data_IF_180761798168
#
_entry.id   IF_180761798168
#
_cell.length_a   1.000
_cell.length_b   1.000
_cell.length_c   1.000
_cell.angle_alpha   90.00
_cell.angle_beta   90.00
_cell.angle_gamma   90.00
#
_symmetry.space_group_name_H-M   'P 1'
#
loop_
_entity.id
_entity.type
_entity.pdbx_description
1 polymer ?
#
# COMPACT_ATOMS: atom_id res chain seq x y z
N UNK A 1 -32.07 30.25 -29.37
CA UNK A 1 -32.34 29.42 -29.21
C UNK A 1 -31.77 28.35 -30.99
N UNK A 2 -30.90 27.47 -30.50
CA UNK A 2 -30.55 26.40 -31.56
C UNK A 2 -31.36 25.28 -31.48
N UNK A 3 -32.24 25.26 -33.30
CA UNK A 3 -32.94 24.08 -33.28
C UNK A 3 -32.38 22.87 -32.84
N UNK A 4 -33.39 22.10 -32.06
CA UNK A 4 -32.68 20.42 -31.95
C UNK A 4 -33.50 19.77 -33.02
N UNK A 5 -32.91 18.98 -34.09
CA UNK A 5 -33.04 17.84 -34.84
C UNK A 5 -33.05 16.87 -34.50
N UNK A 6 -33.65 15.88 -35.08
CA UNK A 6 -33.54 14.10 -34.87
C UNK A 6 -31.77 13.90 -35.31
N UNK A 7 -31.80 14.70 -36.58
CA UNK A 7 -30.12 14.41 -37.02
C UNK A 7 -28.89 14.89 -36.14
N UNK A 8 -29.39 15.76 -35.70
CA UNK A 8 -28.39 16.24 -34.44
C UNK A 8 -28.32 15.37 -33.44
N UNK A 9 -29.31 15.02 -32.98
CA UNK A 9 -29.28 14.01 -31.59
C UNK A 9 -29.07 12.72 -32.22
N UNK A 10 -29.31 12.32 -33.29
CA UNK A 10 -28.61 10.90 -34.00
C UNK A 10 -26.57 10.75 -34.14
N UNK A 11 -26.26 12.47 -34.50
CA UNK A 11 -24.91 12.45 -34.25
C UNK A 11 -24.15 12.64 -32.93
N UNK A 12 -24.71 12.40 -31.61
CA UNK A 12 -24.41 11.45 -30.02
C UNK A 12 -24.47 10.23 -30.19
N UNK A 13 -22.82 9.93 -29.91
CA UNK A 13 -22.44 8.25 -30.23
C UNK A 13 -23.53 7.36 -29.31
N UNK A 14 -23.91 7.37 -28.87
CA UNK A 14 -24.72 7.01 -28.02
C UNK A 14 -26.31 6.56 -28.30
N UNK A 15 -26.51 7.37 -29.25
CA UNK A 15 -27.90 7.27 -30.22
C UNK A 15 -28.06 6.89 -31.32
N UNK A 16 -26.73 6.89 -31.94
CA UNK A 16 -26.45 6.77 -33.18
C UNK A 16 -27.74 5.64 -34.12
N UNK A 17 -27.82 4.57 -33.29
CA UNK A 17 -28.40 3.53 -33.70
C UNK A 17 -30.09 3.59 -33.47
N UNK A 18 -30.15 4.57 -32.82
CA UNK A 18 -31.76 5.27 -32.36
C UNK A 18 -32.22 5.52 -33.77
N UNK A 19 -34.27 5.05 -33.82
CA UNK A 19 -34.76 5.16 -35.15
C UNK A 19 -34.55 7.06 -34.88
N UNK A 20 -34.81 7.65 -36.35
CA UNK A 20 -35.23 9.00 -36.60
C UNK A 20 -37.02 9.52 -35.72
N UNK A 21 -37.62 8.67 -36.15
CA UNK A 21 -38.68 8.47 -35.66
C UNK A 21 -38.87 8.57 -34.06
N UNK A 22 -38.12 7.86 -33.36
CA UNK A 22 -38.27 7.68 -31.85
C UNK A 22 -37.44 9.19 -31.09
N UNK A 23 -36.45 9.30 -32.18
CA UNK A 23 -35.72 10.69 -31.95
C UNK A 23 -36.96 12.28 -32.26
N UNK A 24 -37.30 11.93 -33.00
CA UNK A 24 -38.29 13.12 -33.26
C UNK A 24 -39.17 13.42 -32.25
N UNK A 25 -40.03 11.94 -31.40
CA UNK A 25 -40.79 11.76 -30.91
C UNK A 25 -40.16 12.33 -29.37
N UNK A 26 -38.74 11.83 -28.94
CA UNK A 26 -38.48 12.52 -27.87
C UNK A 26 -38.16 14.04 -27.79
N UNK A 27 -37.84 14.76 -28.93
CA UNK A 27 -37.76 16.05 -29.19
C UNK A 27 -39.10 17.09 -28.88
N UNK A 28 -40.22 16.68 -29.37
CA UNK A 28 -41.56 16.63 -29.52
C UNK A 28 -42.10 16.82 -28.02
N UNK A 29 -42.02 15.59 -27.36
CA UNK A 29 -42.48 15.15 -25.90
C UNK A 29 -41.29 15.87 -24.75
N UNK A 30 -40.25 16.64 -25.45
CA UNK A 30 -39.03 17.56 -24.23
C UNK A 30 -39.50 19.19 -24.34
N UNK A 31 -38.86 19.21 -23.22
CA UNK A 31 -39.08 20.91 -22.57
C UNK A 31 -37.57 21.45 -23.49
N UNK A 32 -37.77 22.72 -23.91
CA UNK A 32 -36.82 23.73 -24.45
C UNK A 32 -36.39 24.74 -23.68
N UNK A 33 -35.04 25.00 -22.71
CA UNK A 33 -35.24 26.53 -22.31
C UNK A 33 -33.45 27.02 -22.19
N UNK A 34 -33.23 27.82 -22.43
CA UNK A 34 -31.61 28.29 -21.87
C UNK A 34 -31.55 28.96 -20.14
N UNK A 35 -30.81 28.23 -19.91
CA UNK A 35 -30.01 28.80 -18.51
C UNK A 35 -28.84 30.17 -19.07
N UNK A 36 -28.84 31.17 -17.67
CA UNK A 36 -28.26 32.19 -17.73
C UNK A 36 -27.07 31.51 -17.19
N UNK A 37 -25.75 32.36 -17.45
CA UNK A 37 -24.68 31.98 -16.36
C UNK A 37 -25.01 32.24 -14.98
N UNK A 38 -24.61 31.10 -14.05
CA UNK A 38 -25.11 30.85 -12.93
C UNK A 38 -25.96 30.39 -12.71
N UNK A 39 -27.09 30.07 -13.72
CA UNK A 39 -28.69 29.37 -13.20
C UNK A 39 -28.26 27.71 -12.36
N UNK A 40 -29.24 27.57 -11.59
CA UNK A 40 -28.84 26.01 -12.03
C UNK A 40 -29.52 24.86 -12.58
N UNK A 41 -29.63 23.90 -13.45
CA UNK A 41 -29.92 23.10 -13.59
C UNK A 41 -30.39 22.09 -12.70
N UNK A 42 -29.57 21.64 -11.98
CA UNK A 42 -30.35 20.60 -11.30
C UNK A 42 -29.58 20.85 -9.68
N UNK A 43 -30.27 20.59 -8.38
CA UNK A 43 -29.72 21.91 -7.21
C UNK A 43 -29.79 20.35 -6.21
N UNK A 44 -28.94 20.14 -5.45
CA UNK A 44 -28.55 18.94 -4.35
C UNK A 44 -29.72 18.82 -3.61
N UNK A 45 -30.68 17.74 -3.49
CA UNK A 45 -31.84 17.23 -2.20
C UNK A 45 -33.15 17.50 -2.94
N UNK A 46 -33.14 18.20 -4.37
CA UNK A 46 -33.91 18.33 -4.78
C UNK A 46 -34.58 16.57 -5.97
N UNK A 47 -36.17 16.83 -6.35
CA UNK A 47 -36.05 16.20 -6.81
C UNK A 47 -36.19 16.05 -8.58
N UNK A 48 -35.64 14.65 -8.63
CA UNK A 48 -35.26 14.75 -10.33
C UNK A 48 -36.24 15.06 -10.98
N UNK A 49 -35.91 16.18 -12.12
CA UNK A 49 -37.25 16.30 -13.23
C UNK A 49 -37.24 16.10 -13.98
N UNK A 50 -35.98 15.39 -14.78
CA UNK A 50 -36.10 14.23 -16.08
C UNK A 50 -34.82 13.96 -16.66
N UNK A 51 -34.78 13.88 -17.67
CA UNK A 51 -33.74 13.41 -18.68
C UNK A 51 -32.94 14.80 -18.96
N UNK A 52 -31.62 14.87 -19.19
CA UNK A 52 -31.41 16.41 -19.82
C UNK A 52 -30.28 16.23 -21.02
N UNK A 53 -30.52 17.11 -21.73
CA UNK A 53 -28.75 16.65 -23.07
C UNK A 53 -28.85 18.52 -23.07
N UNK A 54 -27.46 18.52 -23.43
CA UNK A 54 -26.98 20.25 -23.24
C UNK A 54 -26.87 19.93 -24.87
N UNK A 55 -27.45 21.05 -25.50
CA UNK A 55 -27.36 21.65 -26.60
C UNK A 55 -26.25 22.52 -27.43
N UNK A 56 -26.11 23.05 -26.54
CA UNK A 56 -24.71 24.80 -26.35
C UNK A 56 -24.86 24.65 -24.90
N UNK A 57 -23.19 25.51 -24.80
CA UNK A 57 -22.94 26.32 -23.38
C UNK A 57 -22.41 25.04 -22.53
N UNK A 58 -21.77 25.56 -21.37
CA UNK A 58 -21.46 24.28 -20.51
C UNK A 58 -22.40 24.37 -19.15
N UNK A 59 -22.39 23.16 -18.72
CA UNK A 59 -23.12 23.13 -16.94
C UNK A 59 -21.77 22.04 -15.84
N UNK A 60 -21.49 22.81 -15.53
CA UNK A 60 -20.14 22.61 -13.97
C UNK A 60 -21.38 21.53 -13.03
N UNK A 61 -20.68 20.31 -12.95
CA UNK A 61 -21.29 19.53 -11.95
C UNK A 61 -20.47 19.44 -10.41
N UNK A 62 -21.06 19.24 -9.35
CA UNK A 62 -20.23 19.51 -8.24
C UNK A 62 -21.25 19.05 -7.03
N UNK A 63 -20.71 18.64 -6.12
CA UNK A 63 -21.21 18.38 -4.19
C UNK A 63 -20.61 19.51 -3.20
N UNK A 64 -21.54 19.66 -2.82
CA UNK A 64 -21.16 20.38 -1.36
C UNK A 64 -21.72 19.73 -0.03
N UNK A 65 -20.60 19.71 0.41
CA UNK A 65 -20.49 19.16 1.98
C UNK A 65 -20.04 20.33 2.95
N UNK A 66 -20.71 19.95 4.17
CA UNK A 66 -20.21 20.57 5.10
C UNK A 66 -19.36 21.84 4.37
N UNK A 67 -19.51 22.94 3.81
CA UNK A 67 -18.68 23.97 3.49
C UNK A 67 -17.57 24.03 2.79
N UNK A 68 -17.47 22.73 2.14
CA UNK A 68 -16.53 22.44 0.74
C UNK A 68 -16.96 22.19 -0.14
N UNK A 69 -17.03 22.66 -1.38
CA UNK A 69 -17.50 22.29 -2.62
C UNK A 69 -16.41 21.46 -3.52
N UNK A 70 -17.07 20.05 -3.81
CA UNK A 70 -16.02 19.48 -4.40
C UNK A 70 -16.35 19.26 -6.07
N UNK A 71 -15.43 19.98 -6.96
CA UNK A 71 -15.56 19.75 -8.36
C UNK A 71 -15.73 18.11 -8.86
N UNK A 72 -16.82 17.81 -9.53
CA UNK A 72 -16.91 16.52 -10.31
C UNK A 72 -16.35 16.65 -11.77
N UNK A 73 -17.28 17.21 -12.57
CA UNK A 73 -16.86 17.20 -14.22
C UNK A 73 -17.74 18.30 -14.26
N UNK A 74 -17.10 18.76 -15.90
CA UNK A 74 -18.40 19.43 -16.45
C UNK A 74 -18.93 18.76 -17.76
N UNK A 75 -20.27 18.96 -18.03
CA UNK A 75 -20.64 18.76 -19.12
C UNK A 75 -20.16 19.56 -20.61
N UNK A 76 -20.35 18.51 -21.13
CA UNK A 76 -20.30 19.42 -22.91
C UNK A 76 -21.84 19.85 -23.32
N UNK A 77 -21.82 20.60 -24.58
CA UNK A 77 -22.76 20.12 -25.75
C UNK A 77 -22.68 18.72 -26.13
N UNK A 78 -24.01 18.01 -26.27
CA UNK A 78 -24.17 16.21 -26.57
C UNK A 78 -24.24 15.61 -24.99
N UNK A 79 -23.89 15.92 -24.24
CA UNK A 79 -23.99 15.03 -22.47
C UNK A 79 -25.47 14.79 -22.36
N UNK A 80 -25.72 13.97 -22.04
CA UNK A 80 -26.78 13.30 -21.50
C UNK A 80 -26.85 13.46 -20.26
N UNK A 81 -27.53 14.06 -18.73
CA UNK A 81 -27.60 13.59 -17.95
C UNK A 81 -28.97 13.71 -17.03
N UNK A 82 -29.05 13.72 -15.72
CA UNK A 82 -30.42 13.69 -14.93
C UNK A 82 -30.85 12.07 -14.79
N UNK A 83 -32.20 12.18 -14.89
CA UNK A 83 -32.93 10.73 -14.28
C UNK A 83 -32.52 10.19 -15.97
N UNK A 84 -32.35 8.38 -15.77
CA UNK A 84 -32.47 7.63 -17.29
C UNK A 84 -33.58 6.56 -16.80
N UNK A 85 -33.90 6.08 -17.86
CA UNK A 85 -34.84 4.53 -17.61
C UNK A 85 -34.36 3.54 -16.40
N UNK A 86 -35.61 2.89 -15.55
CA UNK A 86 -35.10 2.36 -14.79
C UNK A 86 -33.78 2.27 -13.59
N UNK A 87 -33.86 3.94 -13.46
CA UNK A 87 -32.46 4.50 -12.70
C UNK A 87 -33.35 4.49 -10.80
N UNK A 88 -32.69 4.20 -10.14
CA UNK A 88 -33.11 4.52 -8.84
C UNK A 88 -33.17 5.97 -7.84
N UNK A 89 -32.60 6.54 -8.50
CA UNK A 89 -32.30 7.98 -8.23
C UNK A 89 -33.67 9.43 -8.23
N UNK A 90 -34.34 9.06 -7.17
CA UNK A 90 -35.73 10.15 -7.51
C UNK A 90 -35.11 11.48 -6.55
N UNK A 91 -33.76 11.42 -5.85
CA UNK A 91 -33.13 13.06 -5.89
C UNK A 91 -31.97 13.23 -6.61
N UNK A 92 -31.72 14.56 -6.95
CA UNK A 92 -30.37 15.13 -7.20
C UNK A 92 -29.26 14.86 -6.17
N UNK A 93 -28.26 13.81 -6.13
CA UNK A 93 -27.03 14.33 -5.34
C UNK A 93 -25.92 15.00 -5.16
N UNK A 94 -25.84 15.82 -6.55
CA UNK A 94 -25.35 16.97 -6.92
C UNK A 94 -25.90 17.97 -7.69
N UNK A 95 -25.15 19.30 -7.50
CA UNK A 95 -25.57 20.52 -8.11
C UNK A 95 -24.99 20.41 -9.19
N UNK A 96 -25.69 21.05 -10.05
CA UNK A 96 -25.33 21.65 -11.65
C UNK A 96 -25.76 23.08 -11.90
N UNK A 97 -24.53 23.92 -12.11
CA UNK A 97 -24.80 24.93 -12.49
C UNK A 97 -23.78 25.09 -13.92
N UNK A 98 -24.75 26.25 -14.54
CA UNK A 98 -24.20 26.97 -15.97
C UNK A 98 -23.18 27.72 -15.66
N UNK A 99 -22.07 27.69 -16.62
CA UNK A 99 -21.05 28.44 -16.85
C UNK A 99 -21.04 29.67 -17.81
N UNK A 100 -21.91 29.05 -18.69
CA UNK A 100 -22.05 30.27 -19.69
C UNK A 100 -23.78 29.97 -20.03
N UNK A 101 -24.45 30.67 -21.17
CA UNK A 101 -25.45 30.21 -21.70
C UNK A 101 -25.61 29.58 -22.26
N UNK A 102 -26.45 28.45 -21.21
CA UNK A 102 -26.51 26.81 -21.93
C UNK A 102 -27.92 26.59 -22.23
N UNK A 103 -27.76 25.88 -23.41
CA UNK A 103 -29.18 25.58 -24.11
C UNK A 103 -29.53 24.02 -23.52
N UNK A 104 -30.44 24.02 -22.80
CA UNK A 104 -31.00 22.70 -22.55
C UNK A 104 -31.89 21.88 -23.23
N UNK A 105 -32.18 20.67 -23.41
CA UNK A 105 -33.72 19.97 -23.93
C UNK A 105 -34.10 18.76 -22.46
N UNK A 106 -34.85 19.25 -22.20
CA UNK A 106 -35.27 18.21 -20.64
C UNK A 106 -36.47 17.60 -21.30
N UNK A 107 -36.29 16.34 -21.09
CA UNK A 107 -37.32 15.27 -21.14
C UNK A 107 -37.98 14.79 -20.08
N UNK A 108 -39.19 15.18 -19.42
CA UNK A 108 -39.69 15.24 -18.28
C UNK A 108 -39.72 13.85 -17.25
N UNK A 109 -39.76 13.84 -16.41
CA UNK A 109 -39.70 12.66 -15.50
C UNK A 109 -41.39 11.63 -15.63
N UNK A 110 -42.08 12.57 -15.42
CA UNK A 110 -43.56 11.96 -15.70
C UNK A 110 -43.77 11.12 -17.11
N UNK A 111 -43.19 11.19 -17.92
CA UNK A 111 -43.57 10.60 -19.49
C UNK A 111 -42.37 9.37 -19.33
N UNK A 112 -41.42 9.55 -18.67
CA UNK A 112 -40.72 8.13 -18.34
C UNK A 112 -41.36 7.00 -18.87
N UNK A 113 -42.35 6.39 -18.52
CA UNK A 113 -42.96 5.35 -18.23
C UNK A 113 -43.33 5.24 -20.20
N UNK A 114 -44.09 5.85 -20.66
CA UNK A 114 -44.18 6.23 -22.37
C UNK A 114 -43.11 5.84 -22.65
N UNK A 115 -41.96 6.40 -22.39
CA UNK A 115 -41.20 6.14 -23.13
C UNK A 115 -40.26 4.69 -22.99
N UNK A 116 -40.41 4.19 -22.41
CA UNK A 116 -40.33 2.69 -22.07
C UNK A 116 -40.52 1.75 -22.62
N UNK A 117 -41.89 2.17 -22.78
CA UNK A 117 -43.15 1.51 -22.97
C UNK A 117 -43.37 1.23 -24.59
N UNK A 118 -42.57 2.37 -25.19
CA UNK A 118 -43.61 3.01 -27.31
C UNK A 118 -41.95 2.63 -28.00
N UNK A 119 -40.89 2.96 -27.09
CA UNK A 119 -39.65 3.43 -27.65
C UNK A 119 -38.22 2.30 -27.45
N UNK A 120 -38.21 1.24 -27.59
CA UNK A 120 -37.52 0.47 -27.17
C UNK A 120 -35.88 0.51 -27.88
N UNK A 121 -35.89 1.04 -28.81
CA UNK A 121 -34.31 1.56 -28.98
C UNK A 121 -33.62 2.73 -28.25
N UNK A 122 -34.67 4.01 -28.21
CA UNK A 122 -34.27 4.94 -27.32
C UNK A 122 -34.37 4.42 -25.97
N UNK A 123 -35.00 3.97 -25.54
CA UNK A 123 -34.82 2.95 -23.79
C UNK A 123 -33.67 2.33 -23.59
N UNK A 124 -33.03 1.90 -24.86
CA UNK A 124 -32.24 0.32 -24.46
C UNK A 124 -30.59 1.51 -24.48
N UNK A 125 -30.32 2.75 -25.93
CA UNK A 125 -29.68 3.63 -25.77
C UNK A 125 -29.41 4.44 -24.09
N UNK A 126 -30.38 4.89 -23.83
CA UNK A 126 -30.74 5.51 -22.50
C UNK A 126 -29.94 4.98 -21.48
N UNK A 127 -30.48 3.65 -21.73
CA UNK A 127 -29.68 2.54 -20.21
C UNK A 127 -28.02 1.92 -20.56
N UNK A 128 -27.78 2.27 -21.92
CA UNK A 128 -26.16 2.15 -21.94
C UNK A 128 -25.66 3.02 -21.41
N UNK A 129 -25.65 4.51 -21.92
CA UNK A 129 -25.52 5.11 -20.97
C UNK A 129 -25.20 5.69 -19.44
N UNK A 130 -26.43 5.09 -18.74
CA UNK A 130 -26.27 4.71 -17.40
C UNK A 130 -25.26 3.64 -17.28
N UNK A 131 -25.64 3.00 -17.86
CA UNK A 131 -24.74 1.57 -17.15
C UNK A 131 -23.11 1.84 -17.81
N UNK A 132 -22.71 2.62 -18.67
CA UNK A 132 -21.42 3.37 -18.56
C UNK A 132 -21.18 4.62 -17.73
N UNK A 133 -21.80 4.80 -17.63
CA UNK A 133 -21.80 6.31 -16.70
C UNK A 133 -21.35 5.69 -15.24
N UNK A 134 -22.42 5.02 -14.75
CA UNK A 134 -21.95 4.09 -13.26
C UNK A 134 -20.39 3.11 -13.88
N UNK A 135 -20.28 2.50 -14.50
CA UNK A 135 -18.66 2.22 -14.78
C UNK A 135 -17.94 3.11 -14.56
N UNK A 136 -17.60 4.04 -15.57
CA UNK A 136 -16.64 5.67 -15.35
C UNK A 136 -16.89 5.70 -13.80
N UNK A 137 -18.10 6.10 -13.42
CA UNK A 137 -17.90 6.47 -11.91
C UNK A 137 -17.44 5.47 -10.65
N UNK A 138 -17.22 4.28 -10.96
CA UNK A 138 -16.80 3.43 -10.65
C UNK A 138 -15.37 3.08 -10.82
N UNK A 139 -15.00 3.25 -11.38
CA UNK A 139 -13.62 3.32 -11.92
C UNK A 139 -12.77 4.86 -11.18
N UNK A 140 -13.52 6.17 -11.49
CA UNK A 140 -12.81 7.42 -10.99
C UNK A 140 -12.68 6.78 -9.76
N UNK A 141 -13.41 6.81 -9.02
CA UNK A 141 -13.82 6.62 -7.45
C UNK A 141 -12.94 5.44 -6.46
N UNK A 142 -12.29 4.47 -7.85
CA UNK A 142 -11.33 3.22 -7.32
C UNK A 142 -10.25 4.71 -7.57
N UNK A 143 -10.26 5.04 -8.18
CA UNK A 143 -8.83 5.61 -8.37
C UNK A 143 -8.11 6.47 -7.41
N UNK A 144 -9.22 7.21 -7.09
CA UNK A 144 -9.32 8.75 -6.11
C UNK A 144 -9.07 7.91 -4.65
N UNK A 145 -9.66 6.73 -4.58
CA UNK A 145 -9.54 5.83 -3.31
C UNK A 145 -7.88 5.82 -3.20
N UNK A 146 -7.34 4.84 -4.56
CA UNK A 146 -5.84 4.51 -4.46
C UNK A 146 -5.06 5.60 -4.07
N UNK A 147 -5.31 6.92 -5.14
CA UNK A 147 -4.66 7.93 -4.53
C UNK A 147 -4.69 8.85 -2.76
N UNK A 148 -5.26 8.56 -2.32
CA UNK A 148 -5.86 9.31 -0.74
C UNK A 148 -4.76 8.20 -0.18
N UNK A 149 -5.02 7.00 -0.55
CA UNK A 149 -4.79 5.95 0.01
C UNK A 149 -2.63 6.09 0.17
N UNK A 150 -2.49 6.20 -1.41
CA UNK A 150 -1.03 6.69 -1.37
C UNK A 150 -0.31 7.66 -1.03
N UNK A 151 -1.22 8.78 -0.93
CA UNK A 151 -0.94 9.87 -0.18
C UNK A 151 -1.14 10.26 1.63
N UNK A 152 -1.83 9.37 1.97
CA UNK A 152 -1.46 8.90 3.29
C UNK A 152 -0.49 8.44 3.81
N UNK A 153 0.39 7.21 2.92
CA UNK A 153 1.72 6.60 2.90
C UNK A 153 2.34 7.21 2.17
N UNK A 154 2.50 8.42 1.12
CA UNK A 154 3.52 8.94 1.34
C UNK A 154 4.19 9.55 2.30
N UNK A 155 4.17 10.37 2.90
CA UNK A 155 5.40 10.67 4.06
C UNK A 155 5.59 9.77 5.25
N UNK A 156 5.19 8.54 5.34
CA UNK A 156 5.81 7.28 5.64
C UNK A 156 6.87 6.68 4.30
N UNK A 157 6.70 6.54 3.41
CA UNK A 157 6.99 6.09 2.39
C UNK A 157 8.64 6.74 2.18
N UNK A 158 8.80 8.61 2.00
CA UNK A 158 9.51 9.29 2.07
C UNK A 158 10.56 8.77 3.05
N UNK A 159 9.63 8.77 4.61
CA UNK A 159 10.72 8.79 5.49
C UNK A 159 11.42 7.25 5.57
N UNK A 160 10.87 5.98 4.94
CA UNK A 160 11.24 4.95 5.02
C UNK A 160 12.08 4.54 3.88
N UNK A 161 12.15 5.22 2.80
CA UNK A 161 13.04 5.54 1.68
C UNK A 161 14.47 6.15 1.90
N UNK A 162 14.52 7.44 2.73
CA UNK A 162 15.35 8.06 3.13
C UNK A 162 16.33 7.64 4.26
N UNK A 163 15.69 7.01 4.84
CA UNK A 163 16.90 5.86 6.00
C UNK A 163 17.55 5.18 5.72
N UNK A 164 17.35 4.00 4.78
CA UNK A 164 18.32 3.43 4.19
C UNK A 164 19.52 3.88 3.42
N UNK A 165 18.68 5.21 1.82
CA UNK A 165 19.00 5.57 1.61
C UNK A 165 20.33 6.52 2.23
N UNK A 166 20.37 6.89 3.39
CA UNK A 166 21.09 7.78 4.02
C UNK A 166 22.29 6.84 5.03
N UNK A 167 21.70 5.74 5.09
CA UNK A 167 22.56 4.50 5.60
C UNK A 167 23.48 4.27 4.53
N UNK A 168 23.27 4.12 3.27
CA UNK A 168 23.94 3.52 2.23
C UNK A 168 24.83 4.87 1.81
N UNK A 169 25.04 6.28 2.26
CA UNK A 169 25.59 7.53 1.97
C UNK A 169 26.75 6.94 2.92
N UNK A 170 26.28 7.40 4.09
CA UNK A 170 27.14 7.19 5.19
C UNK A 170 28.17 5.60 5.20
N UNK A 171 27.60 4.90 4.83
CA UNK A 171 28.13 3.33 4.86
C UNK A 171 29.48 3.80 3.81
N UNK A 172 28.72 4.39 2.55
CA UNK A 172 30.34 4.51 1.66
C UNK A 172 31.05 5.83 1.56
N UNK A 173 30.72 6.64 2.44
CA UNK A 173 31.95 7.10 2.88
C UNK A 173 33.16 7.33 3.89
N UNK A 174 32.10 6.10 5.07
CA UNK A 174 32.90 5.17 5.91
C UNK A 174 33.76 4.11 5.30
N UNK A 175 33.36 3.46 4.30
CA UNK A 175 34.12 2.76 3.43
C UNK A 175 35.16 3.17 2.73
N UNK A 176 35.16 4.64 1.98
CA UNK A 176 36.18 5.16 1.10
C UNK A 176 37.31 6.05 2.39
N UNK A 177 36.39 5.75 3.15
CA UNK A 177 37.83 6.38 4.27
C UNK A 177 38.62 5.32 5.06
N UNK A 178 37.91 4.28 5.12
CA UNK A 178 38.57 3.23 6.04
C UNK A 178 39.35 2.94 4.70
N UNK A 179 39.10 2.79 3.42
CA UNK A 179 40.05 2.58 2.38
C UNK A 179 41.33 3.36 2.32
N UNK A 180 41.03 4.46 2.22
CA UNK A 180 42.00 5.45 2.01
C UNK A 180 43.21 5.15 3.15
N UNK A 181 43.32 4.51 4.69
CA UNK A 181 43.87 3.97 5.42
C UNK A 181 44.61 2.42 5.30
N UNK A 182 44.05 2.14 4.23
CA UNK A 182 44.50 0.42 3.91
C UNK A 182 46.20 0.59 3.44
N UNK A 183 46.76 1.18 2.55
CA UNK A 183 48.29 1.12 2.37
C UNK A 183 49.31 1.00 3.48
N UNK A 184 49.16 1.63 4.39
CA UNK A 184 49.50 1.47 6.12
C UNK A 184 49.55 0.19 6.38
N UNK A 185 47.98 -0.51 6.50
CA UNK A 185 47.92 -1.54 7.02
C UNK A 185 48.88 -2.26 5.48
N UNK A 186 48.56 -2.36 4.47
CA UNK A 186 48.99 -3.33 3.61
C UNK A 186 51.15 -3.30 3.87
N UNK A 187 51.34 -2.25 4.39
CA UNK A 187 52.88 -1.84 4.43
C UNK A 187 53.17 -2.90 5.73
N UNK A 188 52.25 -2.78 6.53
CA UNK A 188 53.03 -3.37 7.89
C UNK A 188 52.64 -5.14 7.54
N UNK A 189 51.46 -5.88 7.03
CA UNK A 189 51.15 -6.76 6.48
C UNK A 189 52.72 -7.30 5.09
N UNK A 190 52.81 -6.63 4.29
CA UNK A 190 54.32 -7.08 3.43
C UNK A 190 55.67 -6.95 4.08
N UNK A 191 55.37 -6.18 5.92
CA UNK A 191 56.67 -6.67 6.94
C UNK A 191 56.42 -7.68 7.53
N UNK A 192 55.31 -8.70 7.70
CA UNK A 192 54.99 -10.08 7.89
C UNK A 192 56.40 -10.98 7.58
N UNK A 193 56.86 -11.61 8.50
CA UNK A 193 57.66 -12.48 7.99
C UNK A 193 57.17 -14.20 8.22
N UNK A 194 56.58 -14.59 7.36
CA UNK A 194 55.93 -15.70 7.74
C UNK A 194 55.80 -17.02 6.91
N UNK A 195 56.02 -17.98 6.85
CA UNK A 195 56.72 -18.79 5.93
C UNK A 195 54.61 -19.75 5.27
N UNK A 196 54.48 -20.19 3.72
CA UNK A 196 53.02 -20.17 3.18
C UNK A 196 52.58 -21.27 4.05
N UNK A 197 53.11 -22.30 4.76
CA UNK A 197 52.89 -23.06 5.53
C UNK A 197 52.11 -22.24 6.82
N UNK A 198 52.31 -21.46 7.07
CA UNK A 198 51.61 -21.01 8.34
C UNK A 198 50.71 -19.89 7.88
N UNK A 199 50.79 -19.16 6.98
CA UNK A 199 49.35 -18.58 5.93
C UNK A 199 48.81 -18.93 6.07
N UNK A 200 48.71 -20.36 5.63
CA UNK A 200 47.83 -21.21 5.09
C UNK A 200 46.85 -22.01 5.95
N UNK A 201 47.74 -22.22 6.95
CA UNK A 201 46.84 -22.43 8.56
C UNK A 201 46.15 -21.19 9.35
N UNK A 202 46.69 -20.45 9.29
CA UNK A 202 46.15 -18.94 10.00
C UNK A 202 44.67 -19.23 9.00
N UNK A 203 45.17 -19.29 7.71
CA UNK A 203 43.65 -18.59 6.75
C UNK A 203 42.73 -19.78 7.69
N UNK A 204 43.07 -21.52 7.49
CA UNK A 204 42.14 -21.78 8.02
C UNK A 204 41.36 -21.78 8.67
N UNK A 205 42.18 -21.61 9.82
CA UNK A 205 41.46 -21.18 11.42
C UNK A 205 40.83 -20.40 10.83
N UNK A 206 41.34 -19.22 10.20
CA UNK A 206 40.40 -17.53 10.12
C UNK A 206 38.56 -18.13 9.34
N UNK A 207 38.47 -19.44 8.34
CA UNK A 207 37.46 -19.52 8.12
C UNK A 207 36.62 -20.50 8.59
N UNK A 208 37.48 -21.48 9.37
CA UNK A 208 36.72 -22.32 10.84
C UNK A 208 35.70 -21.36 11.68
N UNK A 209 36.36 -20.14 12.32
CA UNK A 209 35.61 -19.07 12.69
C UNK A 209 34.74 -18.53 12.25
N UNK A 210 34.61 -17.97 10.71
CA UNK A 210 33.67 -17.52 10.19
C UNK A 210 33.13 -17.94 9.81
N UNK A 211 33.06 -19.41 9.12
CA UNK A 211 31.80 -20.11 9.48
C UNK A 211 30.92 -21.00 10.20
N UNK A 212 31.12 -20.31 11.25
CA UNK A 212 30.63 -20.90 12.73
C UNK A 212 28.93 -20.44 12.20
N UNK A 213 28.05 -21.33 11.96
CA UNK A 213 26.52 -20.71 11.48
C UNK A 213 25.47 -20.25 12.63
N UNK A 214 26.39 -20.13 14.19
CA UNK A 214 25.49 -19.68 14.87
C UNK A 214 26.25 -18.60 15.88
N UNK A 215 26.08 -17.65 15.54
CA UNK A 215 26.91 -16.17 16.85
C UNK A 215 25.30 -15.92 17.24
N UNK A 216 25.20 -16.31 18.61
CA UNK A 216 23.98 -16.00 19.34
C UNK A 216 23.70 -14.76 19.72
N UNK A 217 22.54 -14.33 19.62
CA UNK A 217 22.19 -12.98 19.63
C UNK A 217 22.68 -12.44 21.04
N UNK A 218 23.55 -12.00 21.05
CA UNK A 218 23.88 -11.56 23.20
C UNK A 218 22.88 -10.00 22.91
N UNK A 219 22.87 -10.06 24.60
CA UNK A 219 22.45 -8.74 25.03
C UNK A 219 23.35 -7.91 24.76
N UNK A 220 22.99 -6.79 25.33
CA UNK A 220 23.93 -5.47 25.33
C UNK A 220 24.93 -5.68 26.45
N UNK A 221 24.48 -6.02 27.49
CA UNK A 221 25.58 -6.75 28.84
C UNK A 221 25.95 -7.51 28.68
N UNK A 222 25.77 -8.54 28.07
CA UNK A 222 26.84 -9.82 27.14
C UNK A 222 27.50 -9.51 26.31
N UNK A 223 27.18 -8.94 25.38
CA UNK A 223 28.17 -8.32 24.18
C UNK A 223 29.67 -7.66 24.75
N UNK A 224 28.97 -6.54 25.96
CA UNK A 224 30.45 -6.12 26.53
C UNK A 224 31.21 -6.97 27.71
N UNK A 225 31.01 -7.91 28.01
CA UNK A 225 31.72 -8.42 28.70
C UNK A 225 32.27 -9.36 28.28
N UNK A 226 31.57 -9.72 27.25
CA UNK A 226 32.68 -10.75 25.94
C UNK A 226 33.90 -10.21 25.35
N UNK A 227 33.79 -8.42 25.20
CA UNK A 227 34.48 -7.46 24.30
C UNK A 227 35.43 -6.92 25.61
N UNK A 228 35.06 -6.70 26.69
CA UNK A 228 36.33 -6.83 27.43
C UNK A 228 36.74 -8.35 27.82
N UNK A 229 36.36 -9.21 28.58
CA UNK A 229 37.31 -10.52 28.49
C UNK A 229 38.06 -11.13 27.03
N UNK A 230 37.69 -10.45 26.13
CA UNK A 230 38.73 -10.83 24.65
C UNK A 230 40.08 -9.86 24.69
N UNK A 231 39.25 -8.76 24.97
CA UNK A 231 40.62 -7.31 25.20
C UNK A 231 41.52 -7.55 26.05
N UNK A 232 41.21 -7.97 26.98
CA UNK A 232 41.95 -8.53 28.69
C UNK A 232 43.23 -10.01 27.97
N UNK A 233 42.67 -10.85 26.80
CA UNK A 233 43.29 -11.92 26.18
C UNK A 233 44.28 -11.39 25.37
N UNK A 234 43.73 -10.47 24.10
CA UNK A 234 44.52 -9.81 23.35
C UNK A 234 45.55 -8.79 23.63
N UNK A 235 45.38 -8.14 25.35
CA UNK A 235 46.77 -7.40 25.74
C UNK A 235 47.45 -8.89 26.63
N UNK A 236 47.00 -9.86 26.72
CA UNK A 236 47.97 -10.87 27.07
C UNK A 236 48.87 -11.76 26.46
N UNK A 237 48.46 -11.46 24.78
CA UNK A 237 49.19 -11.88 23.70
C UNK A 237 50.11 -10.96 23.51
N UNK A 238 49.70 -9.62 23.77
CA UNK A 238 50.86 -8.47 23.45
C UNK A 238 50.36 -7.97 21.82
N UNK A 239 49.07 -7.56 22.25
CA UNK A 239 48.22 -7.33 21.17
C UNK A 239 47.93 -6.32 21.07
N UNK A 240 48.65 -4.75 20.04
CA UNK A 240 48.12 -3.61 19.87
C UNK A 240 46.60 -3.43 19.76
N UNK A 241 46.12 -2.12 20.23
CA UNK A 241 44.73 -1.79 19.84
C UNK A 241 43.35 -3.00 20.53
N UNK A 242 44.18 -3.19 21.02
CA UNK A 242 43.31 -4.66 21.54
C UNK A 242 41.43 -4.55 22.08
N UNK A 243 41.24 -3.40 22.56
CA UNK A 243 39.77 -3.07 22.22
C UNK A 243 39.15 -2.11 21.19
N UNK A 244 39.63 -1.90 20.20
CA UNK A 244 39.24 -1.88 18.64
C UNK A 244 38.85 -3.09 18.11
N UNK A 245 39.64 -3.68 18.51
CA UNK A 245 39.78 -5.11 17.55
C UNK A 245 39.00 -6.65 18.49
N UNK A 246 38.65 -6.30 20.03
CA UNK A 246 37.91 -7.00 20.62
C UNK A 246 36.14 -6.92 19.94
N UNK A 247 35.89 -5.67 19.99
CA UNK A 247 34.48 -5.01 19.25
C UNK A 247 33.73 -5.86 18.11
N UNK A 248 35.51 -6.00 17.03
CA UNK A 248 35.03 -6.52 16.08
C UNK A 248 34.97 -7.82 15.97
N UNK A 249 35.96 -8.38 16.90
CA UNK A 249 36.21 -10.52 16.95
C UNK A 249 34.93 -10.60 17.35
N UNK A 250 34.44 -10.52 18.32
CA UNK A 250 33.33 -11.15 19.13
C UNK A 250 32.24 -10.83 18.35
N UNK A 251 32.19 -10.04 17.57
CA UNK A 251 30.91 -9.52 16.64
C UNK A 251 30.65 -11.22 15.43
N UNK A 252 32.24 -11.14 15.12
CA UNK A 252 32.37 -12.78 14.50
C UNK A 252 32.61 -13.81 15.17
N UNK A 253 32.01 -13.72 16.22
CA UNK A 253 32.05 -14.97 17.37
C UNK A 253 33.61 -15.20 17.66
N UNK A 254 34.81 -14.89 17.39
CA UNK A 254 36.20 -15.11 17.90
C UNK A 254 36.13 -15.06 19.81
N UNK A 255 36.79 -16.00 20.14
CA UNK A 255 36.64 -16.76 21.58
C UNK A 255 38.53 -16.39 21.60
N UNK A 256 38.83 -16.31 23.13
CA UNK A 256 40.03 -16.80 23.69
C UNK A 256 40.43 -17.51 23.18
N UNK A 257 40.03 -19.16 23.19
CA UNK A 257 40.53 -19.98 22.38
C UNK A 257 40.98 -20.38 20.81
N UNK A 258 39.92 -18.87 20.43
CA UNK A 258 40.62 -19.08 19.16
C UNK A 258 41.83 -18.30 18.66
N UNK A 259 42.47 -17.12 19.66
CA UNK A 259 43.43 -16.47 20.20
C UNK A 259 44.21 -16.88 20.16
N UNK A 260 44.30 -18.31 21.60
CA UNK A 260 45.01 -19.51 21.66
C UNK A 260 46.05 -19.67 20.67
N UNK A 261 45.01 -20.62 19.69
CA UNK A 261 45.05 -20.89 18.55
C UNK A 261 46.12 -20.25 17.27
N UNK A 262 45.35 -19.28 17.15
CA UNK A 262 46.60 -18.41 16.86
C UNK A 262 47.61 -17.64 16.86
N UNK A 263 47.87 -17.37 18.53
CA UNK A 263 49.46 -17.41 19.32
C UNK A 263 50.14 -18.54 19.38
N UNK A 264 49.79 -19.51 18.41
CA UNK A 264 50.48 -21.01 18.88
C UNK A 264 50.98 -21.09 16.88
N UNK A 265 50.30 -20.56 16.04
CA UNK A 265 50.34 -20.37 14.42
C UNK A 265 51.40 -19.86 14.07
N UNK A 266 51.11 -18.20 14.86
CA UNK A 266 51.79 -17.26 14.62
C UNK A 266 52.73 -16.82 15.26
N UNK A 267 54.37 -15.81 15.05
CA UNK A 267 55.04 -15.55 15.99
C UNK A 267 54.68 -14.48 16.90
N UNK A 268 54.85 -14.45 17.84
CA UNK A 268 54.49 -13.21 18.63
C UNK A 268 54.72 -11.70 17.82
N UNK A 269 55.73 -11.75 17.37
CA UNK A 269 55.74 -10.68 16.84
C UNK A 269 55.04 -10.25 15.60
N UNK A 270 54.40 -10.94 15.02
CA UNK A 270 53.50 -11.25 13.85
C UNK A 270 52.10 -10.81 14.27
N UNK A 271 51.75 -11.17 15.52
CA UNK A 271 50.60 -11.54 15.82
C UNK A 271 49.98 -10.63 15.66
N UNK A 272 50.38 -9.02 16.21
CA UNK A 272 49.43 -7.79 16.09
C UNK A 272 49.10 -7.22 14.50
N UNK A 273 50.15 -7.38 13.95
CA UNK A 273 50.11 -6.91 12.45
C UNK A 273 49.10 -8.03 11.99
N UNK A 274 49.18 -9.29 11.66
CA UNK A 274 48.06 -10.40 11.02
C UNK A 274 46.81 -9.92 11.42
N UNK A 275 46.81 -9.63 12.51
CA UNK A 275 45.20 -9.68 13.20
C UNK A 275 44.85 -8.09 13.15
N UNK A 276 45.31 -7.63 12.94
CA UNK A 276 44.95 -5.70 12.38
C UNK A 276 44.80 -5.94 10.77
N UNK A 277 45.42 -6.75 9.98
CA UNK A 277 44.86 -7.00 9.00
C UNK A 277 43.64 -7.39 8.76
N UNK A 278 43.42 -9.48 9.62
CA UNK A 278 42.27 -9.78 9.36
C UNK A 278 40.96 -8.50 10.29
N UNK A 279 41.32 -7.95 11.20
CA UNK A 279 40.20 -6.99 11.48
C UNK A 279 39.73 -5.79 10.14
N UNK A 280 40.92 -5.22 9.65
CA UNK A 280 40.30 -4.53 8.37
C UNK A 280 39.57 -4.97 7.69
N UNK A 281 39.99 -5.87 7.24
CA UNK A 281 39.55 -6.91 6.18
C UNK A 281 37.58 -7.43 6.73
N UNK A 282 37.53 -7.80 7.78
CA UNK A 282 36.63 -7.95 8.86
C UNK A 282 35.28 -6.73 8.43
N UNK A 283 36.02 -5.65 8.94
CA UNK A 283 35.41 -4.46 9.05
C UNK A 283 35.00 -3.94 7.65
N UNK A 284 35.71 -4.13 6.25
CA UNK A 284 35.34 -3.96 5.31
C UNK A 284 34.60 -4.51 4.66
N UNK A 285 34.18 -5.77 4.98
CA UNK A 285 32.82 -7.00 4.91
C UNK A 285 31.88 -6.54 5.41
N UNK A 286 31.84 -6.31 6.50
CA UNK A 286 31.04 -5.74 7.49
C UNK A 286 30.72 -3.87 6.53
N UNK A 287 30.95 -3.29 6.42
CA UNK A 287 30.67 -2.22 6.14
C UNK A 287 29.43 -2.11 4.80
N UNK A 288 30.27 -3.22 3.76
CA UNK A 288 29.78 -3.78 2.11
C UNK A 288 28.42 -4.22 2.72
N UNK A 289 28.55 -5.25 3.41
CA UNK A 289 27.16 -6.10 3.95
C UNK A 289 25.86 -5.04 4.64
N UNK A 290 26.13 -3.87 5.23
CA UNK A 290 25.26 -2.57 5.53
C UNK A 290 24.74 -2.44 4.19
N UNK A 291 25.88 -1.99 3.47
CA UNK A 291 25.32 -1.05 2.35
C UNK A 291 24.37 -2.03 1.64
N UNK A 292 25.01 -3.41 1.43
CA UNK A 292 23.58 -4.25 0.57
C UNK A 292 22.66 -4.72 1.33
N UNK A 293 22.45 -4.94 2.78
CA UNK A 293 21.09 -5.11 3.32
C UNK A 293 20.68 -3.76 3.03
N UNK A 294 21.11 -2.70 3.14
CA UNK A 294 20.32 -1.00 3.52
C UNK A 294 19.79 -0.97 1.98
N UNK A 295 20.00 -1.30 0.79
CA UNK A 295 20.09 -1.21 -1.09
C UNK A 295 19.17 -2.50 -1.31
N UNK A 296 18.66 -4.20 -0.29
CA UNK A 296 17.83 -4.60 -0.45
C UNK A 296 16.80 -4.01 0.34
N UNK A 297 16.59 -3.53 1.29
CA UNK A 297 15.41 -2.75 1.72
C UNK A 297 15.09 -1.46 1.04
N UNK A 298 15.70 -1.10 0.54
CA UNK A 298 15.19 -0.03 -0.89
C UNK A 298 14.60 -0.68 -1.86
N UNK A 299 14.93 -2.43 -2.22
CA UNK A 299 14.88 -2.67 -3.33
C UNK A 299 12.80 -3.38 -2.99
N UNK A 300 12.98 -3.88 -1.57
CA UNK A 300 11.58 -4.29 -1.55
C UNK A 300 10.87 -3.13 -1.18
N UNK A 301 10.85 -2.15 -0.92
CA UNK A 301 10.08 -0.93 -0.45
C UNK A 301 9.65 -0.56 -2.24
N UNK A 302 10.56 -0.10 -2.92
CA UNK A 302 10.13 0.08 -3.93
C UNK A 302 9.30 -1.15 -5.14
N UNK A 303 9.11 -2.28 -5.01
CA UNK A 303 8.59 -3.61 -5.01
C UNK A 303 7.25 -3.68 -4.31
N UNK A 304 7.13 -3.01 -3.32
CA UNK A 304 5.85 -3.18 -2.76
C UNK A 304 5.14 -1.74 -3.71
N UNK A 305 5.72 -0.96 -3.01
CA UNK A 305 5.19 0.71 -3.63
C UNK A 305 4.76 -0.11 -5.17
N UNK A 306 5.71 -0.51 -6.61
CA UNK A 306 5.40 -0.33 -7.50
C UNK A 306 4.32 -1.71 -7.77
N UNK A 307 4.03 -2.36 -6.62
CA UNK A 307 3.02 -3.66 -6.98
C UNK A 307 1.23 -2.92 -6.53
N UNK A 308 1.65 -1.86 -5.23
CA UNK A 308 0.46 -1.24 -4.95
C UNK A 308 -0.04 -0.49 -6.02
N UNK A 309 0.65 0.38 -6.92
CA UNK A 309 0.45 1.30 -8.04
C UNK A 309 -0.21 0.66 -9.52
N UNK A 310 0.48 -0.64 -9.73
CA UNK A 310 1.11 -0.76 -10.96
C UNK A 310 0.14 -1.99 -11.32
N UNK A 311 -1.15 -2.70 -10.32
CA UNK A 311 -2.29 -3.32 -10.17
C UNK A 311 -3.33 -2.98 -11.43
N UNK A 312 -3.40 -2.18 -11.90
CA UNK A 312 -4.32 -1.82 -12.60
C UNK A 312 -4.10 -2.65 -14.39
N UNK A 313 -3.36 -3.17 -14.71
CA UNK A 313 -3.26 -3.50 -15.74
C UNK A 313 -3.47 -5.21 -16.22
N UNK A 314 -3.96 -6.08 -15.32
CA UNK A 314 -4.31 -7.08 -15.05
C UNK A 314 -5.51 -7.10 -14.73
N UNK A 315 -6.54 -7.32 -15.94
CA UNK A 315 -8.00 -7.54 -15.41
C UNK A 315 -8.47 -9.24 -15.34
N UNK A 316 -7.58 -10.19 -15.09
CA UNK A 316 -7.90 -11.17 -14.67
C UNK A 316 -7.31 -11.74 -13.41
N UNK A 317 -8.22 -12.82 -12.90
CA UNK A 317 -7.45 -13.25 -11.82
C UNK A 317 -6.14 -14.41 -11.89
N UNK A 318 -5.37 -14.10 -11.04
CA UNK A 318 -4.23 -15.09 -10.94
C UNK A 318 -4.15 -15.54 -9.47
N UNK A 319 -3.76 -16.85 -9.45
CA UNK A 319 -2.79 -17.67 -8.59
C UNK A 319 -2.42 -17.16 -7.63
N UNK A 320 -2.56 -16.82 -6.60
CA UNK A 320 -1.62 -16.09 -5.60
C UNK A 320 -1.79 -16.68 -4.38
N UNK A 321 -0.33 -16.57 -3.63
CA UNK A 321 -0.17 -16.68 -2.22
C UNK A 321 -0.98 -15.36 -1.51
N UNK A 322 -1.34 -15.58 -0.83
CA UNK A 322 -2.29 -15.09 0.11
C UNK A 322 -0.92 -13.60 1.16
N UNK A 323 -0.40 -14.17 1.76
CA UNK A 323 1.25 -14.39 2.63
C UNK A 323 1.69 -13.05 1.66
N UNK A 324 2.41 -13.24 0.67
CA UNK A 324 2.55 -12.02 -0.24
C UNK A 324 2.32 -10.72 -0.39
N UNK A 325 0.81 -10.81 -0.11
CA UNK A 325 0.05 -9.69 -0.18
C UNK A 325 0.14 -9.05 0.96
N UNK A 326 -0.23 -9.51 2.22
CA UNK A 326 0.00 -9.20 3.68
C UNK A 326 1.32 -8.66 4.06
N UNK A 327 2.34 -9.59 3.18
CA UNK A 327 3.89 -8.85 3.91
C UNK A 327 4.48 -7.77 3.30
N UNK A 328 3.89 -7.48 1.75
CA UNK A 328 3.93 -6.38 1.16
C UNK A 328 3.15 -4.70 1.82
N UNK A 329 2.19 -5.44 2.27
CA UNK A 329 1.58 -4.26 3.21
C UNK A 329 2.19 -3.84 4.50
N UNK A 330 2.57 -4.69 4.90
CA UNK A 330 3.50 -4.92 6.72
C UNK A 330 4.71 -3.83 6.18
N UNK A 331 5.23 -4.61 4.79
CA UNK A 331 6.66 -3.23 4.71
C UNK A 331 6.25 -2.18 4.13
N UNK A 332 5.27 -1.70 3.72
CA UNK A 332 5.06 -0.42 3.49
C UNK A 332 4.04 0.01 4.04
N UNK A 333 3.72 0.04 5.81
CA UNK A 333 3.21 0.04 6.92
C UNK A 333 4.22 0.12 8.15
N UNK A 334 5.71 -0.39 7.76
CA UNK A 334 6.59 -0.69 8.68
C UNK A 334 6.82 0.51 9.67
N UNK A 335 6.94 1.99 9.21
CA UNK A 335 7.09 3.44 9.76
C UNK A 335 5.80 3.40 10.80
N UNK A 336 4.84 2.87 10.73
CA UNK A 336 3.72 3.08 11.29
C UNK A 336 3.48 2.12 13.05
N UNK A 337 4.03 1.16 12.54
CA UNK A 337 4.57 -0.08 13.53
C UNK A 337 5.59 0.91 14.86
N UNK A 338 6.23 1.11 14.14
CA UNK A 338 7.68 1.89 15.03
C UNK A 338 7.24 3.19 15.71
N UNK A 339 6.67 3.70 15.00
CA UNK A 339 6.14 4.94 16.02
C UNK A 339 4.95 4.84 16.48
N UNK A 340 3.93 4.12 16.30
CA UNK A 340 3.39 3.31 17.16
C UNK A 340 3.13 2.38 18.63
N UNK A 341 4.36 2.12 18.61
CA UNK A 341 5.56 1.21 19.53
C UNK A 341 4.38 0.05 19.43
N UNK A 342 3.93 -0.55 18.09
CA UNK A 342 2.99 -1.21 17.76
C UNK A 342 3.86 -3.05 18.00
N UNK A 343 3.54 -4.11 18.56
CA UNK A 343 4.19 -5.20 18.26
C UNK A 343 3.10 -6.26 17.29
N UNK A 344 3.95 -6.43 16.06
CA UNK A 344 3.39 -7.17 14.98
C UNK A 344 4.01 -8.99 15.79
N UNK A 345 2.70 -9.67 15.68
CA UNK A 345 2.63 -11.23 16.00
C UNK A 345 1.98 -11.61 14.69
N UNK A 346 2.62 -12.31 14.06
CA UNK A 346 2.58 -13.57 12.72
C UNK A 346 2.66 -15.10 13.35
N UNK A 347 1.45 -15.33 12.73
CA UNK A 347 1.29 -17.09 12.95
C UNK A 347 0.40 -17.36 11.44
N UNK A 348 0.99 -17.75 10.34
CA UNK A 348 0.76 -18.23 9.45
C UNK A 348 1.08 -19.53 9.26
N UNK A 349 -0.14 -20.02 8.80
CA UNK A 349 -0.42 -21.51 8.05
C UNK A 349 0.72 -21.44 6.64
N UNK A 350 1.67 -21.72 6.60
CA UNK A 350 2.33 -22.19 5.22
C UNK A 350 2.53 -22.90 4.50
N UNK A 351 1.67 -24.07 4.92
CA UNK A 351 0.51 -24.93 3.88
C UNK A 351 -0.28 -24.45 2.99
N UNK A 352 -0.88 -23.43 2.90
CA UNK A 352 -2.37 -22.84 2.37
C UNK A 352 -1.91 -22.49 1.01
N UNK A 353 -2.63 -23.61 0.15
CA UNK A 353 -2.85 -23.29 -1.11
C UNK A 353 -3.36 -21.47 -1.68
N UNK A 354 -2.32 -21.47 -3.09
CA UNK A 354 -2.57 -20.82 -3.54
C UNK A 354 -4.07 -20.41 -3.92
N UNK A 355 -5.05 -18.96 -4.15
CA UNK A 355 -6.21 -18.20 -3.85
C UNK A 355 -6.29 -17.74 -5.34
N UNK A 356 -7.26 -18.32 -6.02
CA UNK A 356 -7.83 -16.88 -7.42
C UNK A 356 -8.07 -15.89 -7.11
N UNK A 357 -6.79 -14.68 -7.37
CA UNK A 357 -7.70 -13.36 -7.17
C UNK A 357 -6.86 -12.24 -8.09
N UNK A 358 -7.26 -11.27 -7.85
CA UNK A 358 -6.81 -9.91 -8.20
C UNK A 358 -6.04 -9.38 -7.46
N UNK A 359 -4.92 -9.49 -7.48
CA UNK A 359 -4.12 -9.50 -6.22
C UNK A 359 -4.07 -8.06 -5.60
N UNK A 360 -4.35 -7.07 -7.15
CA UNK A 360 -4.14 -5.63 -6.49
C UNK A 360 -5.63 -5.08 -5.60
N UNK A 361 -6.65 -6.12 -5.69
CA UNK A 361 -7.95 -5.64 -4.34
C UNK A 361 -7.39 -7.06 -3.53
N UNK A 362 -6.72 -7.36 -3.38
CA UNK A 362 -6.49 -8.23 -2.03
C UNK A 362 -5.86 -7.27 -1.13
N UNK A 363 -4.38 -6.87 -2.16
CA UNK A 363 -3.71 -5.64 -1.20
C UNK A 363 -4.42 -4.63 -0.35
N UNK A 364 -5.40 -4.21 -1.37
CA UNK A 364 -6.06 -3.33 -0.74
C UNK A 364 -6.87 -3.39 0.38
N UNK A 365 -7.63 -4.95 1.10
CA UNK A 365 -8.03 -5.20 1.37
C UNK A 365 -7.00 -5.31 3.10
N UNK A 366 -5.84 -6.27 2.85
CA UNK A 366 -5.06 -5.69 4.00
C UNK A 366 -4.66 -4.31 4.26
N UNK A 367 -4.46 -3.81 3.29
CA UNK A 367 -3.85 -2.09 3.43
C UNK A 367 -5.25 -1.46 4.57
N UNK A 368 -6.40 -1.61 4.40
CA UNK A 368 -7.36 -1.05 4.64
C UNK A 368 -7.57 -1.35 6.22
N UNK A 369 -7.74 -2.66 6.50
CA UNK A 369 -8.24 -3.25 7.32
C UNK A 369 -6.75 -3.09 8.76
N UNK A 370 -5.27 -2.91 8.02
CA UNK A 370 -4.22 -3.15 9.24
C UNK A 370 -4.28 -1.81 9.29
N UNK A 371 -4.00 -0.98 8.49
CA UNK A 371 -4.32 0.66 8.46
C UNK A 371 -5.23 0.96 9.95
N UNK A 372 -6.66 1.11 9.70
CA UNK A 372 -7.55 0.93 10.60
C UNK A 372 -7.12 0.22 11.86
N UNK A 373 -6.80 -0.85 11.74
CA UNK A 373 -6.32 -0.98 13.35
C UNK A 373 -5.05 -0.39 13.85
N UNK A 374 -3.75 0.26 13.22
CA UNK A 374 -3.06 1.01 13.49
C UNK A 374 -3.72 2.17 13.63
N UNK A 375 -4.83 2.68 13.33
CA UNK A 375 -5.42 4.10 13.66
C UNK A 375 -5.88 3.61 15.22
N UNK A 376 -6.74 2.22 15.46
CA UNK A 376 -7.05 2.53 16.37
C UNK A 376 -6.42 2.22 17.59
N UNK A 377 -5.41 1.81 17.33
CA UNK A 377 -4.17 1.70 18.56
C UNK A 377 -3.24 2.98 18.90
N UNK A 378 -3.33 3.99 18.49
CA UNK A 378 -2.56 5.22 18.11
C UNK A 378 -3.39 5.86 19.17
N UNK A 379 -4.47 5.79 19.85
CA UNK A 379 -5.19 6.35 21.23
C UNK A 379 -3.79 5.63 22.77
N UNK A 380 -3.57 4.60 22.90
CA UNK A 380 -3.01 3.80 23.78
C UNK A 380 -1.06 4.01 23.74
N UNK A 381 -1.23 4.83 22.51
CA UNK A 381 0.82 5.06 22.49
C UNK A 381 1.43 3.67 23.08
N UNK A 382 0.94 2.33 22.48
CA UNK A 382 1.37 0.98 22.19
C UNK A 382 -0.14 0.22 21.88
N UNK A 383 0.22 -0.52 21.09
CA UNK A 383 -0.42 -1.88 20.39
C UNK A 383 0.47 -2.74 20.15
N UNK A 384 -0.65 -3.89 20.12
CA UNK A 384 -0.11 -5.47 19.58
C UNK A 384 -0.93 -5.72 18.13
N UNK A 385 -0.44 -5.92 17.13
CA UNK A 385 -1.51 -6.54 16.10
C UNK A 385 -0.95 -8.02 15.98
N UNK A 386 -2.23 -8.71 15.77
CA UNK A 386 -1.91 -10.22 15.39
C UNK A 386 -2.48 -10.80 14.20
N UNK A 387 -2.21 -10.81 13.20
CA UNK A 387 -2.23 -11.73 11.86
C UNK A 387 -2.05 -12.86 12.08
N UNK A 388 -3.35 -13.88 12.04
CA UNK A 388 -2.96 -15.13 11.47
C UNK A 388 -4.10 -15.72 10.16
N UNK A 389 -3.49 -16.58 10.00
CA UNK A 389 -3.79 -17.21 8.36
C UNK A 389 -4.19 -19.13 8.94
N UNK A 390 -5.19 -19.29 8.67
CA UNK A 390 -5.50 -20.82 8.50
C UNK A 390 -6.44 -21.36 7.49
N UNK A 391 -6.87 -22.30 7.37
CA UNK A 391 -7.53 -23.11 6.54
C UNK A 391 -8.67 -23.49 7.42
N UNK A 392 -10.02 -22.86 6.41
CA UNK A 392 -10.82 -23.58 7.05
C UNK A 392 -11.61 -24.56 6.18
N UNK A 393 -11.79 -25.90 5.89
CA UNK A 393 -12.38 -26.63 5.10
C UNK A 393 -11.87 -26.43 3.32
N UNK A 394 -12.51 -25.34 2.44
CA UNK A 394 -12.68 -25.13 1.27
C UNK A 394 -12.42 -23.84 1.10
N UNK A 395 -11.75 -23.13 2.20
CA UNK A 395 -11.43 -21.86 2.26
C UNK A 395 -10.43 -21.87 3.47
N UNK A 396 -9.14 -20.44 2.62
CA UNK A 396 -8.31 -19.51 3.40
C UNK A 396 -9.08 -18.48 4.16
N UNK A 397 -8.63 -18.36 5.30
CA UNK A 397 -8.97 -17.35 6.39
C UNK A 397 -7.63 -17.11 6.99
N UNK A 398 -7.94 -15.18 7.11
CA UNK A 398 -6.85 -14.22 7.52
C UNK A 398 -7.84 -13.68 8.78
N UNK A 399 -6.99 -13.57 9.55
CA UNK A 399 -7.72 -13.14 11.10
C UNK A 399 -6.41 -11.87 10.97
N UNK A 400 -7.27 -10.56 11.19
CA UNK A 400 -6.15 -9.41 11.70
C UNK A 400 -6.95 -9.23 12.82
N UNK A 401 -6.44 -9.03 14.20
CA UNK A 401 -6.84 -8.77 15.55
C UNK A 401 -6.09 -7.45 16.28
N UNK A 402 -6.02 -6.41 16.58
CA UNK A 402 -6.33 -5.41 17.35
C UNK A 402 -6.29 -5.04 18.66
N UNK A 403 -5.67 -4.39 19.42
CA UNK A 403 -5.96 -4.52 20.95
C UNK A 403 -6.33 -3.16 21.23
N UNK A 404 -6.84 -2.79 20.49
CA UNK A 404 -7.58 -1.66 19.90
C UNK A 404 -8.95 -1.27 21.11
N UNK A 405 -9.49 0.25 21.16
CA UNK A 405 -10.90 0.51 22.04
C UNK A 405 -11.50 -0.52 21.86
N UNK A 406 -11.73 -1.25 20.65
CA UNK A 406 -13.14 -1.83 20.33
C UNK A 406 -13.97 -1.32 19.42
N UNK A 407 -15.35 -1.80 18.78
CA UNK A 407 -16.27 -1.41 18.24
C UNK A 407 -17.17 -1.66 19.26
N UNK A 408 -18.04 -0.25 19.43
CA UNK A 408 -19.51 -0.50 19.72
C UNK A 408 -20.44 -1.19 19.69
N UNK A 409 -21.43 -1.76 19.85
CA UNK A 409 -22.36 -2.74 19.07
C UNK A 409 -23.22 -1.79 18.38
N UNK A 410 -23.76 -0.52 18.24
CA UNK A 410 -24.76 0.02 18.23
C UNK A 410 -24.42 0.31 16.99
N UNK A 411 -22.81 0.39 16.63
CA UNK A 411 -22.17 0.62 14.98
C UNK A 411 -21.28 -0.17 14.09
N UNK A 412 -21.35 -1.52 14.84
CA UNK A 412 -20.61 -2.40 14.55
C UNK A 412 -21.23 -3.12 13.25
N UNK A 413 -22.59 -3.09 12.94
CA UNK A 413 -22.86 -3.53 11.70
C UNK A 413 -22.82 -1.98 10.10
N UNK A 414 -22.54 -0.55 10.91
CA UNK A 414 -22.65 0.52 9.98
C UNK A 414 -21.25 0.69 10.18
N UNK A 415 -20.40 0.08 10.79
CA UNK A 415 -19.00 0.55 9.58
C UNK A 415 -18.48 0.06 8.11
N UNK A 416 -19.08 -0.79 7.92
CA UNK A 416 -19.18 -1.61 6.01
C UNK A 416 -20.22 -0.44 5.27
N UNK A 417 -20.69 0.74 6.13
CA UNK A 417 -21.37 1.60 5.29
C UNK A 417 -20.56 2.57 4.48
N UNK A 418 -20.78 2.72 3.18
CA UNK A 418 -20.24 3.65 2.69
C UNK A 418 -20.43 5.12 3.25
N UNK A 419 -19.30 6.10 3.36
CA UNK A 419 -18.61 7.54 4.11
C UNK A 419 -19.22 7.50 5.62
N UNK A 420 -19.46 6.13 6.07
CA UNK A 420 -19.53 6.00 7.41
C UNK A 420 -18.19 6.04 8.44
N UNK A 421 -17.86 6.80 9.16
CA UNK A 421 -16.68 6.48 9.71
C UNK A 421 -16.85 7.76 11.58
N UNK A 422 -15.79 7.17 12.29
CA UNK A 422 -16.01 7.85 13.47
C UNK A 422 -15.09 8.58 13.91
N UNK A 423 -14.22 8.87 13.04
CA UNK A 423 -12.77 9.70 12.69
C UNK A 423 -13.07 10.93 12.65
N UNK A 424 -11.93 12.11 13.58
CA UNK A 424 -12.13 13.66 13.11
C UNK A 424 -12.48 13.72 11.25
N UNK A 425 -13.65 14.73 10.99
CA UNK A 425 -12.95 15.49 9.60
C UNK A 425 -11.96 15.78 9.32
N UNK A 426 -11.89 15.04 8.20
CA UNK A 426 -10.55 15.09 7.12
C UNK A 426 -9.59 14.01 7.36
N UNK A 427 -9.82 12.98 8.51
CA UNK A 427 -8.85 12.13 8.99
C UNK A 427 -9.36 10.60 8.77
N UNK A 428 -10.70 10.61 8.21
CA UNK A 428 -11.44 9.38 7.90
C UNK A 428 -12.10 9.86 6.55
N UNK A 429 -12.36 8.86 5.49
CA UNK A 429 -13.33 8.88 3.95
C UNK A 429 -14.52 8.02 4.69
N UNK A 430 -14.11 7.14 5.61
CA UNK A 430 -15.45 6.10 5.82
C UNK A 430 -15.42 5.09 4.70
N UNK A 431 -14.55 5.29 3.78
CA UNK A 431 -14.83 4.32 2.27
C UNK A 431 -13.99 2.77 2.65
N UNK A 432 -13.01 2.99 3.32
CA UNK A 432 -12.01 1.73 3.47
C UNK A 432 -12.87 0.13 3.94
N UNK A 433 -13.68 0.14 4.75
CA UNK A 433 -14.46 -0.90 4.97
C UNK A 433 -15.36 -1.33 4.15
N UNK A 434 -15.91 -0.54 3.30
CA UNK A 434 -17.08 -0.61 2.41
C UNK A 434 -16.10 -1.07 1.34
N UNK A 435 -15.35 -0.83 0.75
CA UNK A 435 -14.20 -1.00 -0.49
C UNK A 435 -13.21 -3.00 -0.19
N UNK A 436 -13.06 -2.64 1.60
CA UNK A 436 -13.32 -4.48 1.31
C UNK A 436 -13.96 -5.22 1.21
N UNK A 437 -15.38 -5.23 2.02
CA UNK A 437 -16.79 -5.47 2.09
C UNK A 437 -16.82 -5.71 0.42
N UNK A 438 -16.40 -5.13 -0.91
CA UNK A 438 -16.92 -5.08 -1.87
C UNK A 438 -15.75 -5.85 -2.55
N UNK A 439 -14.82 -5.86 -2.62
CA UNK A 439 -13.41 -6.98 -2.79
C UNK A 439 -13.94 -8.43 -1.98
N UNK A 440 -14.24 -8.75 -0.86
CA UNK A 440 -14.17 -9.76 -0.45
C UNK A 440 -15.46 -10.47 -0.97
N UNK A 441 -16.61 -9.82 -1.16
CA UNK A 441 -17.51 -10.19 -2.26
C UNK A 441 -17.56 -10.65 -3.41
N UNK A 442 -16.82 -9.86 -4.14
CA UNK A 442 -16.20 -9.82 -5.55
C UNK A 442 -15.26 -11.24 -5.70
N UNK A 443 -15.11 -11.63 -5.00
CA UNK A 443 -14.04 -12.66 -4.76
C UNK A 443 -14.82 -13.96 -4.31
N UNK A 444 -16.04 -13.75 -4.00
CA UNK A 444 -16.69 -15.24 -3.18
C UNK A 444 -16.27 -15.09 -1.78
N UNK A 445 -16.07 -14.73 -1.22
CA UNK A 445 -15.58 -14.43 -0.04
C UNK A 445 -16.78 -13.95 0.87
N UNK A 446 -15.54 -14.21 2.34
CA UNK A 446 -16.63 -13.50 3.65
C UNK A 446 -15.60 -12.91 4.35
N UNK A 447 -16.54 -11.43 4.96
CA UNK A 447 -16.11 -10.89 5.80
C UNK A 447 -16.71 -10.75 7.33
N UNK A 448 -16.35 -11.23 8.44
CA UNK A 448 -16.64 -10.70 9.93
C UNK A 448 -15.78 -10.09 10.47
N UNK A 449 -16.88 -9.34 11.38
CA UNK A 449 -16.13 -8.66 12.31
C UNK A 449 -16.23 -8.90 13.66
N UNK A 450 -15.43 -9.39 15.31
CA UNK A 450 -15.88 -9.18 16.30
C UNK A 450 -15.38 -8.65 16.79
N UNK A 451 -15.77 -7.83 17.48
CA UNK A 451 -15.05 -6.51 18.82
C UNK A 451 -15.43 -6.69 20.43
N UNK A 452 -14.99 -6.68 21.08
CA UNK A 452 -15.05 -6.12 21.94
C UNK A 452 -13.72 -4.98 23.06
N UNK A 453 -13.86 -4.49 24.14
CA UNK A 453 -13.30 -3.56 24.25
C UNK A 453 -11.63 -4.11 24.82
N UNK A 454 -10.65 -3.51 24.14
CA UNK A 454 -9.69 -4.48 24.22
C UNK A 454 -8.87 -5.49 23.01
N UNK A 455 -10.11 -6.20 22.26
CA UNK A 455 -9.80 -6.87 21.10
C UNK A 455 -10.84 -6.99 20.06
N UNK A 456 -10.46 -6.04 18.66
CA UNK A 456 -10.79 -5.92 17.53
C UNK A 456 -10.46 -7.02 16.39
N UNK A 457 -11.27 -8.04 15.81
CA UNK A 457 -11.16 -9.21 15.07
C UNK A 457 -11.54 -8.60 13.33
N UNK A 458 -10.97 -9.01 12.68
CA UNK A 458 -11.46 -8.66 11.15
C UNK A 458 -10.83 -10.49 10.25
N UNK A 459 -11.65 -11.14 10.62
CA UNK A 459 -11.94 -12.47 10.13
C UNK A 459 -12.36 -12.33 8.64
N UNK A 460 -11.65 -12.75 7.42
CA UNK A 460 -11.41 -12.38 6.05
C UNK A 460 -11.35 -14.04 5.50
N UNK A 461 -12.34 -14.28 4.72
CA UNK A 461 -12.31 -15.49 3.92
C UNK A 461 -12.41 -16.08 2.90
N UNK A 462 -11.56 -16.26 1.51
CA UNK A 462 -11.74 -16.85 0.29
C UNK A 462 -11.59 -18.08 -0.14
N UNK A 463 -12.57 -18.25 -1.34
CA UNK A 463 -12.46 -20.10 -1.52
C UNK A 463 -11.10 -20.29 -1.69
N UNK A 464 -11.01 -21.61 -1.79
CA UNK A 464 -9.60 -22.76 -2.45
C UNK A 464 -10.80 -23.06 -3.57
N UNK A 465 -10.23 -22.36 -4.57
CA UNK A 465 -10.62 -22.50 -6.32
C UNK A 465 -9.77 -24.27 -6.40
N UNK A 466 -10.50 -25.56 -6.30
CA UNK A 466 -9.51 -26.53 -6.77
C UNK A 466 -9.24 -26.05 -8.75
N UNK A 467 -8.23 -26.62 -9.30
CA UNK A 467 -7.49 -26.48 -10.28
C UNK A 467 -8.65 -27.96 -10.82
#
# INVERSE_FOLDING_TARGET
MQVVTKEWLQSIESLQEVPLDQLQWWIENSRHYELQEGDFLVKQGEETTGTHVIITGRLHLYITQKNSTQSLTTLEPKDITGYLPFSRGMVNMLDGRALATTQVMTFPFERMNALIHAHFELTQALVHIMSSRVRESTIIQQQNEKMIALGKLSAGLAHELNNPAAAIVRGSDALLKHLKLQPESFKAATSINMSVEQIDKANTKLFEVLSRKEVPVLTMMQRTRLEDEFADCLEGHGVLNSRELSENFVEYGFTCIDMDDFSKLIAAENLSPVLNWINNNLVTERMVNDIQAASKRIEKLVGAIKTFTHMDRGHDKSYTDIHSGIQNTLTMLAYRFTKGNVELVEDYDTSLPNIQAYVGALNQVWTNIIDNALDAMEVNNSGRLEIKTSRDREYVEVSITDNGPGIPEEIKNRVFEPFFTTKEIGKGTGLGLDVVSRIVKQHNGSLKVTSIPGRTTFDVCFPITET
#
